data_IF_899539138210
#
_entry.id   IF_899539138210
#
_cell.length_a   1.000
_cell.length_b   1.000
_cell.length_c   1.000
_cell.angle_alpha   90.00
_cell.angle_beta   90.00
_cell.angle_gamma   90.00
#
_symmetry.space_group_name_H-M   'P 1'
#
loop_
_entity.id
_entity.type
_entity.pdbx_description
1 polymer ?
#
# COMPACT_ATOMS: atom_id res chain seq x y z
N UNK A 1 9.09 6.33 3.07
CA UNK A 1 8.30 6.38 4.26
C UNK A 1 7.74 8.10 4.12
N UNK A 2 6.68 7.87 4.88
CA UNK A 2 5.95 9.19 4.99
C UNK A 2 6.15 9.77 5.98
N UNK A 3 6.63 11.27 6.27
CA UNK A 3 6.85 12.02 7.73
C UNK A 3 4.95 11.66 7.78
N UNK A 4 5.07 12.53 9.10
CA UNK A 4 3.85 12.12 10.29
C UNK A 4 2.94 13.71 9.55
N UNK A 5 3.72 14.35 8.63
CA UNK A 5 2.51 15.66 8.12
C UNK A 5 1.96 15.15 7.18
N UNK A 6 2.77 14.42 5.57
CA UNK A 6 2.15 13.32 4.95
C UNK A 6 1.12 12.84 5.28
N UNK A 7 1.24 11.76 5.99
CA UNK A 7 0.49 10.58 6.81
C UNK A 7 -0.86 11.47 7.11
N UNK A 8 -1.17 12.31 7.89
CA UNK A 8 -2.63 12.68 8.24
C UNK A 8 -2.91 13.86 7.02
N UNK A 9 -1.97 14.18 6.56
CA UNK A 9 -2.88 15.01 5.02
C UNK A 9 -3.57 14.32 3.89
N UNK A 10 -2.62 13.20 3.65
CA UNK A 10 -1.99 12.74 1.95
C UNK A 10 -2.55 11.53 2.07
N UNK A 11 -2.66 10.73 3.23
CA UNK A 11 -2.62 9.04 3.21
C UNK A 11 -4.29 8.60 4.44
N UNK A 12 -3.32 9.58 5.40
CA UNK A 12 -5.34 8.88 6.49
C UNK A 12 -6.29 9.06 5.66
N UNK A 13 -6.71 10.25 4.58
CA UNK A 13 -8.02 10.09 4.29
C UNK A 13 -8.53 9.30 3.66
N UNK A 14 -7.58 8.49 2.76
CA UNK A 14 -7.93 7.74 1.47
C UNK A 14 -8.16 6.37 2.23
N UNK A 15 -6.83 6.04 3.69
CA UNK A 15 -7.33 4.90 4.80
C UNK A 15 -8.94 5.27 4.93
N UNK A 16 -8.97 6.17 5.86
CA UNK A 16 -10.44 6.13 6.38
C UNK A 16 -11.75 6.31 5.11
N UNK A 17 -11.90 6.45 4.13
CA UNK A 17 -12.63 6.18 3.28
C UNK A 17 -12.44 4.79 2.76
N UNK A 18 -11.35 3.74 3.14
CA UNK A 18 -11.17 2.31 2.45
C UNK A 18 -12.04 1.71 4.09
N UNK A 19 -11.82 2.40 5.33
CA UNK A 19 -12.03 1.53 6.23
C UNK A 19 -13.78 1.79 6.68
N UNK A 20 -14.26 2.92 5.93
CA UNK A 20 -15.34 3.31 5.76
C UNK A 20 -16.36 2.92 4.72
N UNK A 21 -15.28 1.86 3.38
CA UNK A 21 -15.89 0.99 2.65
C UNK A 21 -16.26 -0.08 3.48
N UNK A 22 -15.74 -0.55 3.58
CA UNK A 22 -15.83 -2.24 4.53
C UNK A 22 -16.64 -1.92 5.65
N UNK A 23 -16.67 -0.65 6.52
CA UNK A 23 -16.98 -0.96 7.41
C UNK A 23 -18.40 0.01 7.74
N UNK A 24 -19.51 -0.15 7.58
CA UNK A 24 -20.46 1.11 6.94
C UNK A 24 -21.44 0.72 8.25
N UNK A 25 -21.61 0.53 8.88
CA UNK A 25 -22.08 0.61 10.53
C UNK A 25 -21.65 -0.49 11.76
N UNK A 26 -21.20 -1.41 11.27
CA UNK A 26 -20.85 -2.50 12.08
C UNK A 26 -20.32 -3.60 11.58
N UNK A 27 -19.20 -4.44 12.91
CA UNK A 27 -18.58 -5.56 11.87
C UNK A 27 -19.69 -6.52 13.34
N UNK A 28 -21.05 -6.96 12.09
CA UNK A 28 -21.79 -7.80 12.75
C UNK A 28 -21.14 -9.67 13.41
N UNK A 29 -20.19 -9.93 12.50
CA UNK A 29 -19.29 -11.16 12.87
C UNK A 29 -18.62 -11.26 14.25
N UNK A 30 -17.74 -9.69 14.22
CA UNK A 30 -17.10 -9.66 15.24
C UNK A 30 -18.08 -9.33 16.68
N UNK A 31 -18.87 -8.74 16.53
CA UNK A 31 -19.60 -8.25 17.53
C UNK A 31 -20.69 -9.35 18.10
N UNK A 32 -20.93 -10.40 17.65
CA UNK A 32 -21.72 -11.21 17.37
C UNK A 32 -20.97 -12.52 18.26
N UNK A 33 -19.62 -12.63 18.61
CA UNK A 33 -18.60 -13.26 18.82
C UNK A 33 -17.97 -13.05 19.93
N UNK A 34 -17.56 -11.63 20.16
CA UNK A 34 -16.54 -10.61 20.54
C UNK A 34 -17.43 -9.11 21.59
N UNK A 35 -18.24 -9.79 22.70
CA UNK A 35 -18.96 -8.48 22.67
C UNK A 35 -18.32 -7.74 23.79
N UNK A 36 -17.40 -8.04 24.14
CA UNK A 36 -16.04 -7.33 25.08
C UNK A 36 -14.86 -7.26 24.64
N UNK A 37 -13.97 -6.14 25.02
CA UNK A 37 -12.72 -5.94 24.58
C UNK A 37 -11.68 -7.13 25.04
N UNK A 38 -10.54 -8.05 24.23
CA UNK A 38 -9.84 -8.30 24.74
C UNK A 38 -9.15 -8.23 23.61
N UNK A 39 -7.49 -8.60 24.80
CA UNK A 39 -6.00 -8.07 23.67
C UNK A 39 -5.81 -9.30 23.31
N UNK A 40 -4.88 -9.54 22.20
CA UNK A 40 -4.43 -10.41 21.18
C UNK A 40 -3.59 -10.23 20.30
N UNK A 41 -2.75 -11.30 19.73
CA UNK A 41 -1.72 -10.74 19.12
C UNK A 41 -2.08 -11.36 17.53
N UNK A 42 -1.81 -11.45 16.50
CA UNK A 42 -2.07 -11.99 15.27
C UNK A 42 -0.42 -11.80 14.35
N UNK A 43 -0.18 -13.33 13.59
CA UNK A 43 0.96 -12.96 12.98
C UNK A 43 0.70 -12.29 11.45
N UNK A 44 1.74 -11.70 11.04
CA UNK A 44 1.55 -11.34 9.76
C UNK A 44 2.56 -12.09 8.87
N UNK A 45 2.19 -12.85 7.91
CA UNK A 45 2.83 -14.00 7.26
C UNK A 45 2.56 -13.92 5.91
N UNK A 46 3.70 -14.19 4.78
CA UNK A 46 3.73 -13.98 3.44
C UNK A 46 3.36 -15.14 2.86
N UNK A 47 2.51 -14.94 1.86
CA UNK A 47 2.10 -16.27 1.23
C UNK A 47 2.37 -16.08 -0.26
N UNK A 48 3.41 -15.66 -0.75
CA UNK A 48 4.50 -15.21 -1.96
C UNK A 48 5.62 -14.87 -1.79
N UNK A 49 6.69 -14.93 -2.10
CA UNK A 49 7.87 -14.38 -2.83
C UNK A 49 7.49 -13.56 -2.97
N UNK A 50 8.57 -12.26 -3.11
CA UNK A 50 8.33 -10.75 -3.45
C UNK A 50 9.28 -10.02 -3.16
N UNK A 51 8.58 -8.45 -3.17
CA UNK A 51 9.24 -6.88 -2.21
C UNK A 51 7.96 -6.48 -1.73
N UNK A 52 8.41 -7.22 -0.13
CA UNK A 52 7.80 -6.37 0.28
C UNK A 52 7.39 -4.30 0.75
N UNK A 53 5.98 -3.96 0.48
CA UNK A 53 6.18 -2.70 0.37
C UNK A 53 4.79 -2.23 1.11
N UNK A 54 4.75 -0.77 1.67
CA UNK A 54 3.49 -0.58 2.39
C UNK A 54 3.09 -1.07 4.12
N UNK A 55 4.24 -1.00 4.54
CA UNK A 55 4.16 -1.53 5.92
C UNK A 55 3.48 -0.44 7.05
N UNK A 56 4.47 0.82 6.72
CA UNK A 56 3.71 1.95 7.70
C UNK A 56 1.81 2.19 7.30
N UNK A 57 1.16 2.28 5.76
CA UNK A 57 0.18 2.10 5.42
C UNK A 57 -0.18 0.89 6.37
N UNK A 58 -0.38 0.14 5.99
CA UNK A 58 -0.35 -1.40 6.90
C UNK A 58 -0.95 -0.84 8.16
N UNK A 59 0.34 -0.57 9.57
CA UNK A 59 0.33 0.09 10.62
C UNK A 59 -0.51 0.94 10.92
N UNK A 60 -0.76 2.39 9.95
CA UNK A 60 -1.71 3.13 10.33
C UNK A 60 -3.02 2.76 10.23
N UNK A 61 -3.43 1.62 9.45
CA UNK A 61 -4.89 1.17 9.23
C UNK A 61 -4.78 1.04 10.61
N UNK A 62 -4.41 -0.09 11.59
CA UNK A 62 -5.01 -0.19 12.78
C UNK A 62 -4.78 1.36 13.77
N UNK A 63 -4.10 2.31 13.79
CA UNK A 63 -3.68 2.90 14.39
C UNK A 63 -4.65 4.15 14.34
N UNK A 64 -5.25 3.91 13.25
CA UNK A 64 -6.53 4.93 12.56
C UNK A 64 -7.76 4.37 13.62
N UNK A 65 -7.95 2.87 13.84
CA UNK A 65 -8.77 2.45 14.78
C UNK A 65 -8.87 2.33 15.62
N UNK A 66 -7.32 2.42 16.68
CA UNK A 66 -7.20 2.41 17.84
C UNK A 66 -5.92 2.17 17.62
N UNK A 67 -5.58 4.03 18.49
CA UNK A 67 -3.85 3.79 19.01
C UNK A 67 -3.53 3.36 19.60
N UNK A 68 -3.82 2.43 20.13
CA UNK A 68 -2.72 1.36 21.18
C UNK A 68 -2.68 -0.01 20.95
N UNK A 69 -2.90 -0.17 19.62
CA UNK A 69 -3.03 -1.07 18.80
C UNK A 69 -1.15 -0.76 18.15
N UNK A 70 -0.01 -1.90 18.57
CA UNK A 70 0.89 -2.05 18.14
C UNK A 70 1.38 -2.94 16.84
N UNK A 71 2.44 -2.50 16.16
CA UNK A 71 2.74 -3.14 14.88
C UNK A 71 3.96 -3.77 15.15
N UNK A 72 4.45 -4.52 15.09
CA UNK A 72 6.05 -5.27 15.04
C UNK A 72 6.19 -5.70 13.87
N UNK A 73 7.45 -4.84 13.23
CA UNK A 73 7.72 -5.90 11.65
C UNK A 73 9.27 -6.06 11.94
N UNK A 74 9.50 -7.34 11.07
CA UNK A 74 10.94 -8.11 11.03
C UNK A 74 11.62 -7.83 10.08
N UNK A 75 10.75 -7.24 9.36
CA UNK A 75 11.36 -6.84 7.23
C UNK A 75 10.93 -4.79 7.19
N UNK A 76 11.66 -4.35 6.54
CA UNK A 76 11.22 -2.94 5.61
C UNK A 76 10.62 -3.01 4.10
N UNK A 77 10.15 -2.05 3.88
CA UNK A 77 9.90 -1.65 2.89
C UNK A 77 11.30 -1.68 1.72
N UNK A 78 10.73 -2.56 0.75
CA UNK A 78 12.10 -2.57 -0.07
C UNK A 78 12.82 -4.32 -0.09
N UNK A 79 12.67 -5.22 1.37
CA UNK A 79 13.18 -5.93 1.56
C UNK A 79 12.69 -6.88 0.49
N UNK A 80 13.30 -8.59 0.40
CA UNK A 80 12.45 -9.84 -0.02
C UNK A 80 12.08 -10.66 0.76
N UNK A 81 11.22 -10.83 0.38
CA UNK A 81 10.32 -11.99 1.27
C UNK A 81 10.22 -13.09 0.83
N UNK A 82 9.56 -14.33 1.38
CA UNK A 82 9.83 -15.66 1.05
C UNK A 82 8.28 -16.03 1.47
N UNK A 83 7.60 -17.34 0.51
CA UNK A 83 6.56 -17.42 0.71
C UNK A 83 6.87 -18.62 2.28
N UNK A 84 5.66 -18.03 3.37
CA UNK A 84 5.97 -18.47 4.67
C UNK A 84 6.61 -17.76 5.77
N UNK A 85 7.52 -16.87 5.03
CA UNK A 85 7.92 -16.10 6.00
C UNK A 85 7.26 -14.74 7.13
N UNK A 86 7.53 -14.98 8.69
CA UNK A 86 6.88 -14.08 9.22
C UNK A 86 7.50 -12.99 9.43
N UNK A 87 6.52 -11.44 8.86
CA UNK A 87 7.17 -10.70 8.69
C UNK A 87 6.81 -9.94 9.45
N UNK A 88 5.98 -9.61 10.45
CA UNK A 88 5.53 -9.41 11.35
C UNK A 88 4.65 -9.50 12.09
N UNK A 89 4.62 -8.92 13.25
CA UNK A 89 2.97 -9.03 14.33
C UNK A 89 2.24 -7.87 14.72
N UNK A 90 1.18 -8.05 15.12
CA UNK A 90 0.15 -6.94 15.62
C UNK A 90 -0.97 -7.47 16.56
N UNK A 91 -0.70 -6.28 17.75
CA UNK A 91 -1.03 -6.42 18.89
C UNK A 91 -2.14 -5.51 19.25
N UNK A 92 -3.04 -5.75 20.06
CA UNK A 92 -4.49 -4.89 20.29
C UNK A 92 -5.51 -5.90 20.75
N UNK A 93 -6.64 -5.03 20.66
CA UNK A 93 -8.09 -5.62 20.72
C UNK A 93 -8.27 -6.28 19.60
N UNK A 94 -8.87 -7.82 19.84
CA UNK A 94 -8.75 -8.85 18.99
C UNK A 94 -9.64 -7.93 17.75
N UNK A 95 -11.33 -7.33 18.29
CA UNK A 95 -12.30 -6.79 17.85
C UNK A 95 -11.57 -5.39 16.54
N UNK A 96 -10.73 -4.55 16.88
CA UNK A 96 -10.02 -3.57 16.21
C UNK A 96 -8.95 -4.63 15.16
N UNK A 97 -8.05 -5.39 15.64
CA UNK A 97 -7.04 -6.38 14.45
C UNK A 97 -8.44 -6.84 13.44
N UNK A 98 -9.60 -7.79 13.73
CA UNK A 98 -10.37 -8.21 12.69
C UNK A 98 -11.03 -7.01 11.65
N UNK A 99 -11.35 -6.07 12.32
CA UNK A 99 -12.15 -5.08 11.82
C UNK A 99 -11.18 -4.14 10.52
N UNK A 100 -9.86 -4.45 10.83
CA UNK A 100 -8.70 -3.60 9.87
C UNK A 100 -8.29 -4.52 9.24
N UNK A 101 -8.16 -5.92 9.68
CA UNK A 101 -7.40 -6.55 8.53
C UNK A 101 -7.50 -6.65 7.57
N UNK A 102 -8.89 -6.44 6.19
CA UNK A 102 -8.80 -7.08 5.24
C UNK A 102 -8.47 -5.38 4.98
N UNK A 103 -8.51 -4.58 5.36
CA UNK A 103 -7.75 -2.68 4.44
C UNK A 103 -6.82 -2.56 4.50
N UNK A 104 -5.77 -3.08 5.49
CA UNK A 104 -4.88 -3.27 6.34
C UNK A 104 -3.84 -4.19 4.90
N UNK A 105 -4.46 -5.17 4.92
CA UNK A 105 -4.18 -6.55 3.87
C UNK A 105 -4.25 -5.90 2.31
N UNK A 106 -5.36 -5.48 2.01
CA UNK A 106 -5.34 -5.09 0.55
C UNK A 106 -4.32 -3.72 0.72
N UNK A 107 -3.91 -3.17 1.10
CA UNK A 107 -3.14 -1.79 0.44
C UNK A 107 -1.49 -2.98 0.85
N UNK A 108 -1.47 -3.54 1.57
CA UNK A 108 -0.05 -4.23 1.54
C UNK A 108 0.17 -4.96 0.59
N UNK A 109 -0.61 -6.10 0.17
CA UNK A 109 -0.37 -6.85 -0.77
C UNK A 109 -0.54 -6.09 -2.15
N UNK A 110 -1.69 -5.18 -2.76
CA UNK A 110 -1.31 -4.01 -3.64
C UNK A 110 -0.27 -3.68 -4.08
N UNK A 111 0.48 -2.73 -2.66
CA UNK A 111 1.64 -2.46 -3.30
C UNK A 111 2.86 -2.91 -3.07
N UNK A 112 2.80 -4.07 -2.71
CA UNK A 112 3.78 -4.97 -2.97
C UNK A 112 3.44 -6.13 -4.10
N UNK A 113 2.71 -5.84 -4.83
CA UNK A 113 2.52 -6.51 -6.28
C UNK A 113 3.12 -5.50 -6.83
N UNK A 114 2.94 -3.88 -6.47
CA UNK A 114 3.49 -3.27 -7.68
C UNK A 114 5.29 -3.25 -7.62
N UNK A 115 5.54 -3.28 -6.19
CA UNK A 115 7.17 -2.85 -6.07
C UNK A 115 8.07 -4.66 -6.60
N UNK A 116 6.81 -5.24 -6.19
CA UNK A 116 7.58 -6.73 -6.84
C UNK A 116 7.74 -6.53 -8.35
N UNK A 117 6.56 -6.11 -9.30
CA UNK A 117 6.36 -6.38 -10.30
C UNK A 117 7.71 -5.31 -11.07
N UNK A 118 7.65 -4.06 -10.20
CA UNK A 118 8.04 -2.66 -10.66
C UNK A 118 10.03 -3.48 -10.35
N UNK A 119 10.34 -4.45 -9.64
CA UNK A 119 11.53 -4.86 -9.87
C UNK A 119 12.05 -5.75 -10.01
N UNK A 120 10.97 -6.88 -10.83
CA UNK A 120 11.36 -8.11 -12.25
C UNK A 120 11.76 -6.71 -13.09
N UNK A 121 10.80 -6.04 -13.57
CA UNK A 121 11.00 -5.03 -14.91
C UNK A 121 12.54 -4.55 -15.08
N UNK A 122 12.62 -3.84 -13.58
CA UNK A 122 13.87 -2.80 -13.13
C UNK A 122 15.34 -3.63 -13.34
N UNK A 123 14.97 -4.96 -13.14
CA UNK A 123 15.72 -6.24 -13.42
C UNK A 123 16.20 -5.95 -14.75
N UNK A 124 15.73 -6.29 -15.61
CA UNK A 124 15.82 -6.39 -17.16
C UNK A 124 16.58 -5.30 -17.44
N UNK A 125 16.85 -3.80 -16.94
CA UNK A 125 17.20 -3.03 -17.02
C UNK A 125 18.80 -2.55 -16.87
N UNK A 126 18.72 -3.33 -15.71
CA UNK A 126 20.53 -3.35 -15.46
C UNK A 126 21.49 -3.17 -16.61
N UNK A 127 22.47 -2.21 -16.01
CA UNK A 127 23.33 -2.24 -17.40
C UNK A 127 23.06 -1.33 -18.40
N UNK A 128 21.75 -1.27 -18.68
CA UNK A 128 21.63 -0.69 -19.89
C UNK A 128 21.61 0.81 -20.27
N UNK A 129 21.59 1.66 -18.65
CA UNK A 129 21.47 3.08 -18.71
C UNK A 129 19.73 3.44 -18.84
N UNK A 130 19.17 2.63 -19.28
CA UNK A 130 17.89 3.06 -19.34
C UNK A 130 16.98 2.82 -17.96
N UNK A 131 16.02 4.48 -17.49
CA UNK A 131 15.81 4.46 -16.24
C UNK A 131 13.93 4.07 -16.58
N UNK A 132 13.62 2.80 -15.74
CA UNK A 132 12.25 2.68 -15.72
C UNK A 132 11.26 3.85 -14.90
N UNK A 133 10.40 4.33 -15.77
CA UNK A 133 9.85 5.59 -15.55
C UNK A 133 8.15 4.98 -15.02
N UNK A 134 7.29 5.33 -13.95
CA UNK A 134 5.61 4.88 -13.79
C UNK A 134 5.25 6.55 -14.52
N UNK A 135 4.16 6.38 -14.65
CA UNK A 135 2.98 7.73 -15.29
C UNK A 135 1.99 8.10 -14.22
N UNK A 136 1.13 8.77 -14.78
CA UNK A 136 -0.14 8.95 -14.10
C UNK A 136 -1.61 8.26 -14.44
N UNK A 137 -1.08 7.06 -14.87
CA UNK A 137 -2.51 6.45 -15.18
C UNK A 137 -2.21 4.86 -14.01
N UNK A 138 -2.14 6.21 -12.67
CA UNK A 138 -3.05 5.32 -11.55
C UNK A 138 -4.26 4.94 -11.29
N UNK A 139 -4.82 4.13 -10.41
CA UNK A 139 -5.69 3.96 -9.95
C UNK A 139 -6.74 5.06 -9.22
N UNK A 140 -7.59 5.16 -9.21
CA UNK A 140 -8.09 7.11 -8.86
C UNK A 140 -7.98 7.05 -7.40
N UNK A 141 -7.46 7.68 -6.76
CA UNK A 141 -7.31 7.90 -5.06
C UNK A 141 -6.01 7.31 -5.05
N UNK A 142 -5.58 6.24 -5.47
CA UNK A 142 -4.71 5.83 -5.02
C UNK A 142 -2.93 5.56 -5.74
N UNK A 143 -2.90 7.36 -6.66
CA UNK A 143 -1.63 7.51 -6.82
C UNK A 143 -0.12 7.63 -5.59
N UNK A 144 -0.82 8.20 -4.61
CA UNK A 144 0.41 8.29 -3.63
C UNK A 144 1.04 6.80 -3.42
N UNK A 145 0.43 5.87 -3.04
CA UNK A 145 0.80 4.43 -2.32
C UNK A 145 1.20 3.61 -3.75
N UNK A 146 1.15 4.17 -5.08
CA UNK A 146 0.68 3.50 -6.43
C UNK A 146 2.60 3.48 -6.89
N UNK A 147 2.73 5.11 -6.97
CA UNK A 147 3.92 5.98 -6.86
C UNK A 147 5.56 5.24 -6.10
N UNK A 148 4.99 5.66 -4.66
CA UNK A 148 5.59 4.79 -3.66
C UNK A 148 6.04 3.78 -3.62
N UNK A 149 5.38 2.67 -4.11
CA UNK A 149 5.48 1.37 -4.57
C UNK A 149 6.66 0.95 -5.74
N UNK A 150 6.04 1.79 -7.09
CA UNK A 150 7.26 1.93 -7.92
C UNK A 150 8.13 2.36 -7.64
N UNK A 151 8.61 3.16 -6.66
CA UNK A 151 9.91 3.42 -6.05
C UNK A 151 10.60 2.23 -5.53
N UNK A 152 9.97 2.06 -4.54
CA UNK A 152 10.13 1.10 -3.58
C UNK A 152 10.91 -0.45 -4.46
N UNK A 153 10.21 -0.50 -5.77
CA UNK A 153 10.54 -1.90 -6.21
C UNK A 153 12.28 -1.34 -7.41
N UNK A 154 12.21 -0.01 -7.24
CA UNK A 154 13.57 0.08 -8.33
C UNK A 154 12.96 1.00 -9.36
N UNK A 155 11.78 1.80 -9.94
CA UNK A 155 11.52 2.16 -9.95
C UNK A 155 11.65 3.35 -10.28
N UNK A 156 11.53 4.69 -10.70
CA UNK A 156 11.35 6.01 -10.82
C UNK A 156 10.54 6.67 -10.84
N UNK A 157 9.60 7.80 -10.53
CA UNK A 157 8.25 8.56 -10.68
C UNK A 157 8.98 9.66 -11.68
N UNK A 158 7.82 9.81 -12.46
CA UNK A 158 7.76 10.51 -13.33
C UNK A 158 6.61 12.23 -12.36
N UNK A 159 6.30 12.94 -13.59
CA UNK A 159 5.55 14.08 -12.91
C UNK A 159 4.44 13.35 -11.79
N UNK A 160 4.15 14.09 -10.71
CA UNK A 160 2.82 13.10 -9.68
C UNK A 160 1.51 13.74 -10.04
N UNK A 161 1.63 15.40 -10.40
CA UNK A 161 0.20 15.65 -10.75
C UNK A 161 0.04 16.64 -11.82
N UNK A 162 -0.71 17.67 -12.27
CA UNK A 162 -0.51 18.30 -13.05
C UNK A 162 0.10 20.04 -13.22
N UNK A 163 0.81 19.76 -11.97
CA UNK A 163 1.26 21.31 -11.35
C UNK A 163 2.56 20.79 -11.78
N UNK A 164 3.01 19.50 -11.49
CA UNK A 164 4.85 19.32 -11.07
C UNK A 164 5.80 18.90 -12.81
N UNK A 165 5.42 20.15 -13.43
CA UNK A 165 5.99 19.83 -14.85
C UNK A 165 4.77 19.84 -16.31
N UNK A 166 5.48 21.06 -16.96
CA UNK A 166 5.28 20.74 -18.14
C UNK A 166 5.11 19.64 -18.86
N UNK A 167 4.00 19.12 -19.63
CA UNK A 167 4.21 17.94 -20.50
C UNK A 167 3.60 18.82 -21.58
N UNK A 168 4.21 18.31 -23.07
CA UNK A 168 3.46 18.32 -24.43
C UNK A 168 2.77 17.22 -24.94
N UNK A 169 1.66 17.06 -25.30
CA UNK A 169 1.04 15.78 -25.69
C UNK A 169 -0.19 16.03 -26.37
N UNK A 170 -0.03 14.99 -27.57
CA UNK A 170 -1.37 15.12 -28.32
C UNK A 170 -2.40 14.21 -28.03
N UNK A 171 -3.77 14.77 -27.06
CA UNK A 171 -4.97 13.83 -27.31
C UNK A 171 -5.58 13.57 -28.09
N UNK A 172 -5.96 12.02 -28.46
CA UNK A 172 -6.62 11.85 -28.96
C UNK A 172 -8.27 10.81 -28.38
N UNK A 173 -8.80 12.18 -28.95
CA UNK A 173 -9.97 11.91 -27.87
C UNK A 173 -11.20 10.24 -28.92
N UNK A 174 -11.05 9.27 -27.81
CA UNK A 174 -11.76 8.46 -28.69
C UNK A 174 -11.11 6.79 -29.34
N UNK A 175 -9.43 6.93 -28.76
CA UNK A 175 -9.10 6.09 -28.83
C UNK A 175 -8.30 5.81 -27.31
N UNK A 176 -9.33 5.12 -26.57
CA UNK A 176 -8.53 4.57 -24.94
C UNK A 176 -7.12 3.42 -25.49
N UNK A 177 -6.03 4.00 -25.90
CA UNK A 177 -4.89 2.72 -26.33
C UNK A 177 -4.01 3.69 -25.12
N UNK A 178 -3.65 2.82 -24.71
CA UNK A 178 -2.07 2.64 -23.51
C UNK A 178 -1.19 3.04 -24.78
N UNK A 179 -0.87 3.76 -25.28
CA UNK A 179 0.19 4.32 -26.44
C UNK A 179 0.88 5.87 -25.95
N UNK A 180 1.11 5.86 -24.99
CA UNK A 180 2.14 6.54 -24.65
C UNK A 180 3.27 6.55 -25.25
N UNK A 181 3.37 7.03 -26.17
CA UNK A 181 5.38 7.16 -27.04
C UNK A 181 6.09 7.92 -26.18
N UNK A 182 6.78 7.60 -25.56
CA UNK A 182 8.16 8.48 -24.78
C UNK A 182 9.09 8.34 -26.33
#
# INVERSE_FOLDING_TARGET
MYDQVTLGLNVDPFILSALKEDITSEDVSTNSVMPHPQAGEVDLICKQDGIICGLQVFERVFTLLDADTKVEFYVKDGDRVENKQLIGKVYGDIRVLLCGERTALNYLQRMSGIATYTSQVAALLEGTGIKLLDTRKTTPNNRIFEKYSVRVGGGNNHRYNLSDGVLIGIMEIGRASCRERV
#
